data_IF_327228459798
#
_entry.id   IF_327228459798
#
_cell.length_a   1.000
_cell.length_b   1.000
_cell.length_c   1.000
_cell.angle_alpha   90.00
_cell.angle_beta   90.00
_cell.angle_gamma   90.00
#
_symmetry.space_group_name_H-M   'P 1'
#
loop_
_entity.id
_entity.type
_entity.pdbx_description
1 polymer ?
#
# COMPACT_ATOMS: atom_id res chain seq x y z
N UNK A 1 5.57 -13.01 -2.17
CA UNK A 1 5.06 -11.75 -1.99
C UNK A 1 6.01 -10.43 -0.97
N UNK A 2 5.58 -10.87 0.62
CA UNK A 2 5.88 -9.71 1.90
C UNK A 2 7.49 -9.53 1.13
N UNK A 3 8.13 -10.91 0.73
CA UNK A 3 9.62 -10.61 1.18
C UNK A 3 10.15 -9.66 -0.33
N UNK A 4 9.66 -9.87 -1.18
CA UNK A 4 9.86 -9.41 -2.33
C UNK A 4 9.61 -7.90 -2.29
N UNK A 5 8.31 -7.50 -1.56
CA UNK A 5 8.13 -6.12 -1.75
C UNK A 5 8.71 -5.48 -0.54
N UNK A 6 9.24 -6.34 0.82
CA UNK A 6 10.54 -5.40 1.59
C UNK A 6 11.96 -5.10 0.49
N UNK A 7 12.08 -6.09 -0.24
CA UNK A 7 13.65 -6.02 -0.95
C UNK A 7 13.06 -4.83 -1.56
N UNK A 8 12.07 -5.14 -2.96
CA UNK A 8 11.63 -3.70 -3.44
C UNK A 8 11.72 -2.18 -3.21
N UNK A 9 11.48 -2.16 -1.73
CA UNK A 9 11.02 -0.75 -0.45
C UNK A 9 12.53 -0.85 -0.42
N UNK A 10 13.53 -1.23 -0.02
CA UNK A 10 14.59 -0.96 0.34
C UNK A 10 15.44 -0.37 -0.80
N UNK A 11 14.89 -1.23 -1.53
CA UNK A 11 16.00 -0.82 -3.09
C UNK A 11 15.64 0.79 -3.26
N UNK A 12 14.12 1.10 -3.24
CA UNK A 12 14.04 1.86 -3.24
C UNK A 12 14.52 3.15 -2.42
N UNK A 13 14.88 2.79 -1.35
CA UNK A 13 15.88 3.27 -0.46
C UNK A 13 17.03 3.95 -0.72
N UNK A 14 17.41 2.99 -1.10
CA UNK A 14 18.95 2.88 -1.55
C UNK A 14 19.46 3.72 -2.58
N UNK A 15 18.55 3.56 -3.86
CA UNK A 15 18.07 4.42 -5.12
C UNK A 15 18.61 5.72 -4.41
N UNK A 16 17.26 6.26 -3.76
CA UNK A 16 17.07 7.69 -3.45
C UNK A 16 18.65 8.37 -2.50
N UNK A 17 18.92 7.13 -1.59
CA UNK A 17 20.13 7.86 -0.98
C UNK A 17 21.46 7.74 -1.62
N UNK A 18 21.35 6.94 -2.83
CA UNK A 18 22.91 7.04 -3.63
C UNK A 18 22.61 8.19 -4.31
N UNK A 19 21.37 8.30 -4.90
CA UNK A 19 21.35 9.07 -6.03
C UNK A 19 21.42 11.02 -4.99
N UNK A 20 20.64 11.12 -3.95
CA UNK A 20 21.41 12.09 -2.98
C UNK A 20 22.50 12.25 -2.49
N UNK A 21 23.65 11.33 -2.52
CA UNK A 21 24.70 11.60 -2.39
C UNK A 21 25.57 12.36 -3.13
N UNK A 22 24.95 11.59 -4.89
CA UNK A 22 25.54 12.32 -6.37
C UNK A 22 25.04 13.72 -6.36
N UNK A 23 24.23 14.08 -6.25
CA UNK A 23 23.87 15.22 -5.82
C UNK A 23 24.18 16.30 -4.85
N UNK A 24 24.26 15.68 -3.87
CA UNK A 24 24.76 16.55 -2.84
C UNK A 24 26.46 17.21 -3.27
N UNK A 25 27.03 15.77 -3.78
CA UNK A 25 28.84 15.87 -4.12
C UNK A 25 28.94 17.31 -5.29
N UNK A 26 27.91 16.82 -6.04
CA UNK A 26 27.78 17.60 -7.89
C UNK A 26 27.42 19.25 -7.84
N UNK A 27 26.15 19.42 -6.88
CA UNK A 27 25.20 20.32 -6.91
C UNK A 27 24.94 21.31 -5.88
N UNK A 28 25.34 20.92 -4.98
CA UNK A 28 25.28 21.31 -3.40
C UNK A 28 25.66 22.93 -3.42
N UNK A 29 26.53 23.31 -4.12
CA UNK A 29 27.56 24.42 -4.08
C UNK A 29 27.32 25.98 -4.26
N UNK A 30 25.47 25.51 -4.99
CA UNK A 30 25.18 27.28 -5.36
C UNK A 30 23.39 27.16 -4.94
N UNK A 31 22.90 28.41 -4.36
CA UNK A 31 21.74 28.43 -4.67
C UNK A 31 20.97 28.54 -6.18
N UNK A 32 21.98 28.74 -7.04
CA UNK A 32 21.30 28.86 -8.42
C UNK A 32 20.78 27.73 -8.72
N UNK A 33 21.19 26.81 -8.35
CA UNK A 33 20.92 25.36 -8.93
C UNK A 33 19.54 24.49 -8.24
N UNK A 34 19.31 25.19 -7.03
CA UNK A 34 18.51 25.33 -6.29
C UNK A 34 17.16 25.43 -6.84
N UNK A 35 17.37 26.76 -7.18
CA UNK A 35 16.03 27.51 -7.80
C UNK A 35 15.91 27.09 -9.30
N UNK A 36 16.64 26.54 -10.49
CA UNK A 36 16.44 25.94 -11.37
C UNK A 36 16.15 24.48 -10.44
N UNK A 37 16.22 23.38 -9.96
CA UNK A 37 15.53 22.02 -9.72
C UNK A 37 13.72 22.61 -9.56
N UNK A 38 13.74 23.90 -8.75
CA UNK A 38 12.29 24.42 -8.19
C UNK A 38 11.65 24.31 -9.09
N UNK A 39 12.17 25.04 -10.28
CA UNK A 39 11.75 26.03 -11.35
C UNK A 39 11.13 24.94 -12.08
N UNK A 40 12.47 23.97 -12.87
CA UNK A 40 12.18 22.79 -13.77
C UNK A 40 10.50 21.64 -12.96
N UNK A 41 10.72 21.68 -11.37
CA UNK A 41 9.96 20.64 -10.87
C UNK A 41 8.51 21.11 -10.92
N UNK A 42 8.35 22.25 -10.51
CA UNK A 42 7.27 23.01 -10.87
C UNK A 42 6.82 22.92 -12.31
N UNK A 43 7.44 23.33 -13.35
CA UNK A 43 6.90 23.50 -14.90
C UNK A 43 6.37 22.09 -14.88
N UNK A 44 7.23 20.60 -14.76
CA UNK A 44 7.08 19.53 -15.44
C UNK A 44 6.04 19.04 -14.14
N UNK A 45 5.88 19.11 -12.69
CA UNK A 45 4.25 19.08 -11.70
C UNK A 45 4.43 20.39 -10.91
N UNK A 46 3.10 20.94 -11.46
CA UNK A 46 2.40 22.19 -11.06
C UNK A 46 1.94 21.47 -9.43
N UNK A 47 1.69 20.82 -9.06
CA UNK A 47 1.31 20.21 -7.91
C UNK A 47 2.12 20.51 -6.75
N UNK A 48 4.02 20.13 -6.70
CA UNK A 48 4.95 20.48 -6.35
C UNK A 48 4.98 21.70 -5.53
N UNK A 49 4.56 23.24 -6.32
CA UNK A 49 4.94 24.37 -6.32
C UNK A 49 5.09 24.68 -4.99
N UNK A 50 3.84 24.24 -4.55
CA UNK A 50 3.78 24.75 -2.48
C UNK A 50 4.84 24.40 -2.30
N UNK A 51 5.41 22.99 -1.94
CA UNK A 51 6.40 21.93 -1.64
C UNK A 51 7.46 22.95 -1.27
N UNK A 52 7.96 22.90 -2.90
CA UNK A 52 8.89 23.39 -3.53
C UNK A 52 9.57 25.01 -2.96
N UNK A 53 8.67 25.75 -2.57
CA UNK A 53 8.86 27.11 -2.18
C UNK A 53 9.41 27.17 -1.25
N UNK A 54 9.39 26.21 -0.32
CA UNK A 54 9.44 26.03 1.38
C UNK A 54 11.38 25.50 0.94
N UNK A 55 11.64 24.53 0.47
CA UNK A 55 12.63 23.60 0.05
C UNK A 55 13.83 24.70 -0.40
N UNK A 56 15.30 24.93 0.79
CA UNK A 56 16.26 25.81 0.36
C UNK A 56 17.47 25.27 -0.22
N UNK A 57 17.37 23.90 -0.09
CA UNK A 57 18.42 22.72 -0.26
C UNK A 57 18.35 21.98 -1.15
N UNK A 58 19.53 21.31 -1.95
CA UNK A 58 19.50 20.70 -2.70
C UNK A 58 18.31 19.47 -2.21
N UNK A 59 19.06 19.20 -0.85
CA UNK A 59 18.32 17.79 0.00
C UNK A 59 17.02 17.86 0.31
N UNK A 60 16.59 19.29 0.35
CA UNK A 60 15.18 19.61 0.29
C UNK A 60 14.09 19.80 -0.38
N UNK A 61 15.09 19.97 -1.56
CA UNK A 61 14.26 19.61 -2.94
C UNK A 61 13.93 17.83 -3.62
N UNK A 62 14.74 17.37 -2.97
CA UNK A 62 14.78 16.02 -2.80
C UNK A 62 13.97 15.32 -2.12
N UNK A 63 13.81 15.84 -1.13
CA UNK A 63 12.85 15.24 -0.01
C UNK A 63 11.46 15.84 -1.00
N UNK A 64 10.81 16.96 -1.27
CA UNK A 64 9.30 16.92 -1.87
C UNK A 64 9.96 15.98 -3.35
N UNK A 65 10.69 15.81 -3.99
CA UNK A 65 10.61 14.58 -4.80
C UNK A 65 10.53 13.26 -4.71
N UNK A 66 11.30 12.74 -3.44
CA UNK A 66 11.27 11.70 -2.93
C UNK A 66 9.57 11.23 -2.13
N UNK A 67 8.58 12.33 -1.93
CA UNK A 67 7.34 12.33 -1.70
C UNK A 67 6.30 12.48 -3.08
N UNK A 68 6.59 12.37 -4.19
CA UNK A 68 6.11 12.53 -5.10
C UNK A 68 6.06 11.09 -5.72
N UNK A 69 7.71 10.50 -5.43
CA UNK A 69 7.79 9.28 -5.98
C UNK A 69 7.20 8.24 -5.62
N UNK A 70 7.31 6.69 -5.92
CA UNK A 70 6.71 5.90 -5.43
C UNK A 70 7.40 4.83 -5.80
N UNK A 71 7.20 3.69 -4.79
CA UNK A 71 8.39 2.16 -5.15
C UNK A 71 8.82 1.90 -6.64
N UNK A 72 8.02 2.22 -7.76
CA UNK A 72 8.18 1.67 -9.16
C UNK A 72 8.22 2.89 -10.21
N UNK A 73 7.43 4.04 -9.57
CA UNK A 73 7.63 5.50 -10.38
C UNK A 73 8.63 6.23 -9.74
N UNK A 74 9.53 6.49 -10.21
CA UNK A 74 11.02 7.40 -9.84
C UNK A 74 11.32 8.60 -10.56
N UNK A 75 10.11 8.95 -11.85
CA UNK A 75 9.88 9.93 -13.14
C UNK A 75 10.54 11.26 -12.30
N UNK A 76 9.65 11.50 -11.12
CA UNK A 76 10.41 13.05 -10.91
C UNK A 76 11.96 12.81 -10.40
N UNK A 77 12.16 12.14 -10.05
CA UNK A 77 14.20 12.14 -9.88
C UNK A 77 14.97 11.93 -11.55
N UNK A 78 14.38 11.48 -12.30
CA UNK A 78 14.58 11.21 -13.45
C UNK A 78 15.17 12.49 -14.33
N UNK A 79 13.87 13.50 -14.29
CA UNK A 79 13.85 14.70 -14.64
C UNK A 79 15.13 15.45 -14.24
N UNK A 80 15.55 15.19 -12.88
CA UNK A 80 16.71 15.99 -12.61
C UNK A 80 17.74 15.07 -12.78
N UNK A 81 17.69 14.14 -13.09
CA UNK A 81 19.16 13.58 -13.52
C UNK A 81 19.52 13.94 -15.00
N UNK A 82 18.51 14.11 -15.91
CA UNK A 82 18.33 14.54 -17.34
C UNK A 82 18.80 15.57 -17.35
N UNK A 83 18.10 16.34 -16.96
CA UNK A 83 18.27 18.46 -16.80
C UNK A 83 19.85 18.68 -16.67
N UNK A 84 20.52 17.87 -15.14
CA UNK A 84 21.64 18.37 -14.46
C UNK A 84 22.70 17.24 -15.38
N UNK A 85 22.51 16.74 -16.49
CA UNK A 85 23.29 15.69 -16.75
C UNK A 85 24.01 14.63 -15.80
N UNK A 86 23.72 14.29 -14.85
CA UNK A 86 23.73 13.52 -13.45
C UNK A 86 23.88 12.24 -14.33
N UNK A 87 24.96 11.35 -15.00
CA UNK A 87 24.91 10.01 -15.91
C UNK A 87 25.03 8.82 -14.63
N UNK A 88 25.81 9.17 -13.49
CA UNK A 88 25.98 8.08 -12.46
C UNK A 88 23.90 8.06 -11.74
N UNK A 89 23.56 9.23 -12.14
CA UNK A 89 21.86 9.06 -11.40
C UNK A 89 21.19 8.31 -12.42
N UNK A 90 21.01 9.09 -13.63
CA UNK A 90 20.62 8.25 -14.55
C UNK A 90 20.61 6.79 -15.22
N UNK A 91 22.25 6.19 -14.30
CA UNK A 91 22.31 4.77 -14.76
C UNK A 91 21.64 4.00 -13.53
N UNK A 92 21.58 4.32 -12.08
CA UNK A 92 20.98 3.93 -10.89
C UNK A 92 19.95 3.97 -10.90
N UNK A 93 18.70 4.84 -11.84
CA UNK A 93 18.10 5.10 -11.97
C UNK A 93 17.28 3.90 -13.53
N UNK A 94 17.81 4.32 -14.07
CA UNK A 94 17.19 2.53 -14.98
C UNK A 94 17.55 1.61 -14.66
N UNK A 95 18.47 1.06 -13.62
CA UNK A 95 18.65 -0.66 -13.20
C UNK A 95 17.36 -0.36 -11.84
N UNK A 96 16.93 0.77 -11.50
CA UNK A 96 15.47 0.55 -10.15
C UNK A 96 14.65 0.25 -11.14
N UNK A 97 14.52 0.86 -12.44
CA UNK A 97 13.00 0.92 -13.08
C UNK A 97 12.98 -0.64 -13.76
N UNK A 98 14.24 -0.74 -13.92
CA UNK A 98 14.28 -2.55 -14.36
C UNK A 98 13.87 -3.09 -13.38
N UNK A 99 14.41 -3.41 -12.49
CA UNK A 99 14.29 -3.97 -11.30
C UNK A 99 12.60 -3.64 -10.81
N UNK A 100 12.34 -2.29 -10.42
CA UNK A 100 10.60 -2.37 -10.35
C UNK A 100 9.57 -2.88 -11.49
N UNK A 101 10.06 -3.27 -13.00
CA UNK A 101 9.59 -3.85 -13.88
C UNK A 101 9.29 -5.62 -13.29
N UNK A 102 10.45 -5.91 -13.32
CA UNK A 102 10.45 -7.23 -12.97
C UNK A 102 9.40 -7.75 -11.16
N UNK A 103 9.59 -6.85 -10.07
CA UNK A 103 8.87 -6.91 -9.45
C UNK A 103 7.20 -6.74 -9.79
N UNK A 104 7.28 -5.57 -10.50
CA UNK A 104 5.78 -5.73 -10.70
C UNK A 104 5.49 -7.10 -11.54
N UNK A 105 6.17 -7.80 -12.55
CA UNK A 105 5.84 -8.85 -12.41
C UNK A 105 5.92 -10.01 -12.02
N UNK A 106 6.23 -10.26 -11.06
CA UNK A 106 6.53 -10.70 -9.52
C UNK A 106 5.25 -10.69 -8.93
N UNK A 107 4.75 -9.64 -9.01
CA UNK A 107 3.24 -9.25 -8.14
C UNK A 107 2.51 -9.23 -8.97
N UNK A 108 2.26 -9.97 -10.18
CA UNK A 108 1.46 -10.91 -10.86
C UNK A 108 0.40 -11.34 -9.36
N UNK A 109 -0.75 -10.76 -9.29
CA UNK A 109 -1.46 -11.64 -8.29
C UNK A 109 -1.51 -13.30 -8.30
N UNK A 110 -0.68 -13.57 -6.98
CA UNK A 110 -1.11 -14.79 -6.60
C UNK A 110 -1.84 -15.49 -6.68
N UNK A 111 -2.91 -15.51 -7.69
CA UNK A 111 -4.07 -16.71 -8.77
C UNK A 111 -3.14 -18.13 -9.08
N UNK A 112 -3.42 -18.73 -8.37
CA UNK A 112 -3.18 -20.18 -8.24
C UNK A 112 -3.25 -20.23 -9.31
N UNK A 113 -2.20 -21.32 -9.86
CA UNK A 113 -2.14 -21.67 -11.45
C UNK A 113 -3.14 -22.14 -12.13
N UNK A 114 -3.81 -22.26 -11.27
CA UNK A 114 -5.50 -23.05 -11.98
C UNK A 114 -7.02 -22.61 -11.51
N UNK A 115 -6.97 -21.52 -11.91
CA UNK A 115 -8.23 -20.83 -11.67
C UNK A 115 -8.20 -19.51 -12.31
N UNK A 116 -9.02 -19.56 -13.46
CA UNK A 116 -9.11 -18.25 -14.81
C UNK A 116 -9.18 -17.24 -13.96
N UNK A 117 -8.69 -15.88 -14.17
CA UNK A 117 -9.18 -14.37 -13.67
C UNK A 117 -10.31 -14.36 -13.95
N UNK A 118 -11.02 -14.56 -14.52
CA UNK A 118 -12.34 -14.44 -14.24
C UNK A 118 -13.10 -15.20 -13.38
N UNK A 119 -12.48 -16.23 -12.80
CA UNK A 119 -13.16 -16.30 -11.47
C UNK A 119 -13.14 -15.70 -10.32
N UNK A 120 -11.72 -15.82 -9.99
CA UNK A 120 -11.01 -15.03 -8.84
C UNK A 120 -11.45 -13.79 -8.75
N UNK A 121 -11.33 -12.56 -9.96
CA UNK A 121 -11.59 -11.55 -9.73
C UNK A 121 -13.45 -11.75 -9.54
N UNK A 122 -14.22 -12.47 -10.25
CA UNK A 122 -15.44 -12.03 -10.18
C UNK A 122 -16.17 -12.48 -8.55
N UNK A 123 -15.34 -13.78 -7.88
CA UNK A 123 -15.14 -13.97 -6.26
C UNK A 123 -14.72 -12.79 -5.41
N UNK A 124 -14.07 -11.94 -5.90
CA UNK A 124 -13.48 -10.67 -4.84
C UNK A 124 -13.95 -9.07 -4.90
N UNK A 125 -14.42 -9.19 -6.06
CA UNK A 125 -15.37 -8.02 -6.98
C UNK A 125 -16.98 -8.26 -6.64
N UNK A 126 -17.50 -9.40 -6.53
CA UNK A 126 -18.65 -9.54 -6.29
C UNK A 126 -18.52 -10.07 -4.50
N UNK A 127 -17.77 -9.52 -3.84
CA UNK A 127 -18.10 -9.39 -2.35
C UNK A 127 -19.18 -8.59 -1.39
N UNK A 128 -19.85 -9.77 -1.07
CA UNK A 128 -20.62 -8.73 -0.09
C UNK A 128 -19.83 -8.08 1.13
N UNK A 129 -20.58 -7.23 1.86
CA UNK A 129 -20.25 -6.52 2.87
C UNK A 129 -21.10 -6.77 3.99
N UNK A 130 -20.41 -8.16 4.68
CA UNK A 130 -21.69 -8.08 6.42
C UNK A 130 -20.44 -7.62 7.37
N UNK A 131 -22.05 -6.55 7.61
CA UNK A 131 -21.52 -6.20 9.10
C UNK A 131 -22.23 -6.82 10.07
N UNK A 132 -21.59 -7.40 11.20
CA UNK A 132 -21.73 -7.61 12.62
C UNK A 132 -21.64 -7.01 13.02
N UNK A 133 -23.03 -6.68 13.74
CA UNK A 133 -23.03 -6.27 15.22
C UNK A 133 -22.59 -6.55 16.60
N UNK A 134 -21.80 -6.70 16.97
CA UNK A 134 -21.11 -7.83 18.46
C UNK A 134 -21.66 -6.90 19.64
N UNK A 135 -22.66 -7.09 20.64
CA UNK A 135 -22.95 -6.38 22.01
C UNK A 135 -21.56 -6.50 22.55
N UNK A 136 -20.32 -6.43 22.07
CA UNK A 136 -19.03 -6.18 23.10
C UNK A 136 -18.45 -5.15 23.36
N UNK A 137 -17.93 -4.85 24.38
CA UNK A 137 -17.18 -3.87 24.90
C UNK A 137 -16.45 -2.99 23.99
N UNK A 138 -16.26 -1.95 23.17
CA UNK A 138 -15.29 -1.83 22.15
C UNK A 138 -14.00 -1.60 22.60
N UNK A 139 -13.94 -1.05 23.77
CA UNK A 139 -12.56 -0.22 24.76
C UNK A 139 -11.69 -1.61 25.32
N UNK A 140 -12.53 -2.46 25.37
CA UNK A 140 -11.75 -4.13 26.20
C UNK A 140 -11.31 -4.92 24.85
N UNK A 141 -12.13 -4.97 23.68
CA UNK A 141 -12.03 -6.01 22.63
C UNK A 141 -11.19 -5.54 21.99
N UNK A 142 -10.29 -6.45 21.04
CA UNK A 142 -9.05 -5.92 20.70
C UNK A 142 -9.74 -6.29 18.72
N UNK A 143 -9.34 -6.23 17.65
CA UNK A 143 -9.38 -7.10 16.24
C UNK A 143 -9.21 -8.42 16.34
N UNK A 144 -8.14 -8.72 17.29
CA UNK A 144 -7.35 -9.86 17.44
C UNK A 144 -8.52 -11.09 18.19
N UNK A 145 -9.24 -10.48 19.26
CA UNK A 145 -10.23 -11.07 20.13
C UNK A 145 -11.33 -11.28 19.22
N UNK A 146 -11.58 -10.82 17.97
CA UNK A 146 -12.58 -10.69 16.95
C UNK A 146 -12.39 -11.82 16.09
N UNK A 147 -10.88 -11.76 15.29
CA UNK A 147 -10.64 -12.74 14.84
C UNK A 147 -10.25 -14.50 15.42
N UNK A 148 -9.80 -14.16 16.64
CA UNK A 148 -9.64 -15.83 17.21
C UNK A 148 -10.96 -16.06 17.65
N UNK A 149 -12.02 -15.41 17.82
CA UNK A 149 -13.29 -16.18 18.32
C UNK A 149 -14.13 -16.64 16.31
N UNK A 150 -13.88 -15.68 15.12
CA UNK A 150 -14.12 -16.49 13.85
C UNK A 150 -13.45 -17.55 13.46
N UNK A 151 -12.42 -17.71 14.07
CA UNK A 151 -11.23 -18.53 13.41
C UNK A 151 -11.78 -20.30 14.55
N UNK A 152 -12.36 -19.39 15.94
CA UNK A 152 -13.20 -21.22 16.40
C UNK A 152 -14.38 -21.39 15.67
N UNK A 153 -15.10 -20.35 15.18
CA UNK A 153 -16.34 -20.92 14.82
C UNK A 153 -15.68 -21.44 13.42
N UNK A 154 -14.53 -21.55 12.04
CA UNK A 154 -14.12 -22.02 11.40
C UNK A 154 -14.54 -20.91 10.12
N UNK A 155 -15.02 -19.97 10.25
CA UNK A 155 -15.43 -18.82 9.33
C UNK A 155 -14.56 -18.71 8.34
N UNK A 156 -13.18 -17.94 9.29
CA UNK A 156 -12.63 -17.26 8.34
C UNK A 156 -11.65 -18.22 7.23
N UNK A 157 -11.48 -19.53 7.48
CA UNK A 157 -10.85 -20.42 7.09
C UNK A 157 -11.87 -21.20 5.74
N UNK A 158 -13.13 -21.30 5.84
CA UNK A 158 -14.32 -22.04 5.10
C UNK A 158 -14.42 -20.83 4.02
N UNK A 159 -14.54 -19.44 4.89
CA UNK A 159 -15.27 -18.43 3.88
C UNK A 159 -14.61 -17.56 3.59
N UNK A 160 -13.44 -17.49 3.19
CA UNK A 160 -12.21 -16.66 3.05
C UNK A 160 -13.04 -15.46 3.37
N UNK A 161 -12.72 -15.07 4.58
CA UNK A 161 -13.30 -13.72 5.07
C UNK A 161 -12.66 -12.81 5.27
N UNK A 162 -12.40 -11.58 4.79
CA UNK A 162 -11.49 -10.54 5.37
C UNK A 162 -12.44 -9.91 6.28
N UNK A 163 -12.07 -9.65 7.53
CA UNK A 163 -12.29 -8.99 8.67
C UNK A 163 -11.48 -8.05 8.75
N UNK A 164 -12.18 -6.94 8.51
CA UNK A 164 -12.04 -5.24 9.06
C UNK A 164 -12.97 -4.35 9.97
N UNK A 165 -11.99 -4.15 10.88
CA UNK A 165 -13.36 -3.30 12.57
C UNK A 165 -13.41 -2.09 11.88
N UNK A 166 -14.22 -1.77 12.16
CA UNK A 166 -14.81 -0.34 12.58
C UNK A 166 -15.55 -0.11 13.88
N UNK A 167 -14.78 1.43 14.24
CA UNK A 167 -15.56 1.91 16.07
C UNK A 167 -16.73 2.74 15.98
N UNK A 168 -17.78 2.70 16.40
CA UNK A 168 -18.78 3.35 16.55
C UNK A 168 -19.95 2.99 17.19
N UNK A 169 -19.70 3.85 18.50
CA UNK A 169 -20.96 3.69 19.35
C UNK A 169 -20.07 3.07 20.52
N UNK A 170 -21.69 2.02 21.76
CA UNK A 170 -21.42 1.19 22.14
C UNK A 170 -20.98 -0.25 22.35
N UNK A 171 -20.69 -0.87 20.71
CA UNK A 171 -20.79 -2.13 20.03
C UNK A 171 -19.50 -2.03 19.10
N UNK A 172 -18.97 -3.52 19.31
CA UNK A 172 -18.18 -3.64 18.16
C UNK A 172 -18.56 -3.81 16.87
N UNK A 173 -18.37 -3.08 15.90
CA UNK A 173 -18.96 -3.01 14.51
C UNK A 173 -17.86 -4.24 13.35
N UNK A 174 -17.82 -4.89 13.22
CA UNK A 174 -16.90 -5.46 12.45
C UNK A 174 -17.79 -5.96 10.59
N UNK A 175 -16.87 -5.66 9.90
CA UNK A 175 -17.00 -5.64 8.48
C UNK A 175 -16.12 -6.39 7.92
N UNK A 176 -16.94 -7.52 7.47
CA UNK A 176 -16.31 -8.69 6.90
C UNK A 176 -17.08 -8.72 5.62
N UNK A 177 -15.91 -9.40 4.43
CA UNK A 177 -15.80 -9.23 3.36
C UNK A 177 -16.02 -10.68 2.78
N UNK A 178 -16.79 -11.31 2.12
CA UNK A 178 -16.73 -12.27 2.10
C UNK A 178 -17.50 -12.90 0.12
N UNK A 179 -16.70 -13.71 -0.77
CA UNK A 179 -17.05 -13.91 -1.96
C UNK A 179 -18.63 -13.96 -1.41
N UNK A 180 -19.53 -13.37 -3.09
CA UNK A 180 -20.97 -13.32 -2.71
C UNK A 180 -21.66 -14.83 -2.81
N UNK A 181 -21.00 -15.79 -3.14
CA UNK A 181 -21.88 -16.96 -3.77
C UNK A 181 -21.57 -18.15 -1.79
N UNK A 182 -20.71 -17.08 -1.01
CA UNK A 182 -20.71 -17.63 0.93
C UNK A 182 -21.51 -16.95 1.46
N UNK A 183 -21.89 -15.79 0.93
CA UNK A 183 -22.99 -15.01 2.08
C UNK A 183 -24.18 -15.57 2.63
N UNK A 184 -25.15 -16.33 1.99
CA UNK A 184 -25.93 -17.31 2.41
C UNK A 184 -25.55 -18.39 3.70
N UNK A 185 -24.74 -18.93 2.77
CA UNK A 185 -23.88 -20.26 4.27
C UNK A 185 -23.13 -19.96 5.35
N UNK A 186 -22.91 -17.99 5.09
CA UNK A 186 -21.95 -17.20 6.45
C UNK A 186 -23.07 -17.05 6.99
N UNK A 187 -24.19 -16.49 6.81
CA UNK A 187 -25.23 -16.05 7.90
C UNK A 187 -25.61 -17.16 8.36
N UNK A 188 -25.83 -18.46 7.76
CA UNK A 188 -26.76 -19.46 8.70
C UNK A 188 -25.43 -20.28 9.15
N UNK A 189 -24.32 -19.75 8.77
CA UNK A 189 -23.66 -20.57 9.54
C UNK A 189 -23.32 -20.02 11.19
N UNK A 190 -23.33 -18.26 10.98
CA UNK A 190 -23.33 -17.55 12.28
C UNK A 190 -24.55 -17.52 13.30
N UNK A 191 -25.77 -17.78 12.26
CA UNK A 191 -26.68 -17.66 12.84
C UNK A 191 -27.32 -18.97 13.78
N UNK A 192 -26.59 -20.19 13.34
CA UNK A 192 -26.72 -21.21 14.22
C UNK A 192 -25.53 -21.25 15.53
N UNK A 193 -24.51 -21.23 14.69
CA UNK A 193 -23.74 -20.91 16.19
C UNK A 193 -24.66 -19.90 17.24
N UNK A 194 -24.78 -18.48 16.74
CA UNK A 194 -25.73 -17.88 18.29
C UNK A 194 -26.52 -18.17 18.46
N UNK A 195 -27.59 -18.90 17.83
CA UNK A 195 -28.82 -20.23 18.58
C UNK A 195 -28.28 -20.91 19.36
N UNK A 196 -26.81 -21.86 19.11
CA UNK A 196 -26.43 -22.59 20.30
C UNK A 196 -25.98 -22.19 21.82
N UNK A 197 -25.44 -21.28 21.81
CA UNK A 197 -25.13 -20.50 22.78
C UNK A 197 -26.43 -19.77 23.77
N UNK A 198 -27.70 -19.85 22.97
CA UNK A 198 -28.70 -19.55 23.72
C UNK A 198 -29.69 -20.60 24.22
N UNK A 199 -29.45 -21.78 23.96
CA UNK A 199 -29.94 -22.70 24.17
C UNK A 199 -29.79 -23.58 25.14
N UNK A 200 -28.04 -22.69 26.30
CA UNK A 200 -27.64 -23.69 27.65
C UNK A 200 -27.67 -22.58 28.58
N UNK A 201 -28.82 -21.73 28.52
CA UNK A 201 -29.27 -20.75 29.69
C UNK A 201 -30.95 -21.36 30.05
#
# INVERSE_FOLDING_TARGET
MRNEFKQMRTKFGSTFYNIRQIFSKKLAKSSKVVNKMKALLSDCFPDLKSELSVAKTVDGVLDVVKRKCSIVDVHPLEVLAVQFKVKEAEDIIKEHKETAKEFCKSVTVSLSKDETLQSILTRYLLCETITFVLNWDPDKTTLQDVNDVLLELELIQKYEIKVVRTHSGRSVVVNCYCPAVYTGSLIIAVLDKIKYYKRED
#
